data_IF_020311901191
#
_entry.id   IF_020311901191
#
_cell.length_a   1.000
_cell.length_b   1.000
_cell.length_c   1.000
_cell.angle_alpha   90.00
_cell.angle_beta   90.00
_cell.angle_gamma   90.00
#
_symmetry.space_group_name_H-M   'P 1'
#
loop_
_entity.id
_entity.type
_entity.pdbx_description
1 polymer ?
#
# COMPACT_ATOMS: atom_id res chain seq x y z
N UNK A 1 16.60 14.98 -9.62
CA UNK A 1 17.41 13.88 -9.24
C UNK A 1 17.52 14.10 -7.63
N UNK A 2 16.59 14.03 -6.97
CA UNK A 2 16.56 13.94 -5.68
C UNK A 2 16.30 12.93 -4.60
N UNK A 3 15.21 12.27 -5.26
CA UNK A 3 15.20 10.62 -4.76
C UNK A 3 14.28 9.86 -5.91
N UNK A 4 14.55 8.70 -5.64
CA UNK A 4 13.82 7.80 -6.53
C UNK A 4 12.21 7.70 -6.90
N UNK A 5 11.73 7.36 -7.78
CA UNK A 5 9.90 7.25 -7.64
C UNK A 5 9.45 6.03 -6.70
N UNK A 6 10.03 4.86 -6.58
CA UNK A 6 9.28 4.33 -5.26
C UNK A 6 9.42 5.14 -3.94
N UNK A 7 10.48 5.85 -3.52
CA UNK A 7 10.95 6.54 -1.99
C UNK A 7 9.76 8.21 -2.29
N UNK A 8 9.56 8.19 -3.15
CA UNK A 8 8.58 9.60 -3.23
C UNK A 8 7.27 9.18 -3.38
N UNK A 9 6.83 7.64 -4.06
CA UNK A 9 5.43 7.23 -3.49
C UNK A 9 5.30 7.54 -1.79
N UNK A 10 6.60 6.12 -1.46
CA UNK A 10 5.82 6.20 -0.08
C UNK A 10 6.12 7.41 0.89
N UNK A 11 6.92 8.12 0.53
CA UNK A 11 7.07 9.36 1.34
C UNK A 11 6.12 10.08 1.27
N UNK A 12 5.03 10.58 0.23
CA UNK A 12 3.83 11.13 -0.08
C UNK A 12 2.98 10.72 0.88
N UNK A 13 2.70 9.24 0.83
CA UNK A 13 1.70 8.54 1.14
C UNK A 13 2.31 8.45 2.83
N UNK A 14 3.32 8.72 3.47
CA UNK A 14 3.93 8.79 4.98
C UNK A 14 3.46 10.57 5.29
N UNK A 15 3.36 11.33 4.71
CA UNK A 15 3.15 12.71 5.21
C UNK A 15 1.84 12.98 4.87
N UNK A 16 1.38 12.34 3.44
CA UNK A 16 0.04 12.57 3.40
C UNK A 16 -1.13 12.24 4.61
N UNK A 17 -1.02 11.08 5.62
CA UNK A 17 -1.34 10.71 6.63
C UNK A 17 -1.72 11.82 7.99
N UNK A 18 -0.18 12.41 7.68
CA UNK A 18 0.19 13.09 9.39
C UNK A 18 -0.59 14.41 9.17
N UNK A 19 -1.43 14.90 8.01
CA UNK A 19 -2.28 15.93 7.95
C UNK A 19 -3.61 15.36 8.25
N UNK A 20 -3.98 14.41 8.53
CA UNK A 20 -5.43 13.36 8.76
C UNK A 20 -5.15 13.29 10.37
N UNK A 21 -6.39 14.09 11.25
CA UNK A 21 -6.32 13.62 12.80
C UNK A 21 -6.76 11.96 13.16
N UNK A 22 -6.12 11.84 14.19
CA UNK A 22 -5.73 10.30 14.61
C UNK A 22 -5.33 9.39 13.14
N UNK A 23 -4.63 9.57 12.35
CA UNK A 23 -4.31 8.70 11.20
C UNK A 23 -2.48 8.39 11.75
N UNK A 24 -2.70 7.12 11.56
CA UNK A 24 -1.35 6.22 11.88
C UNK A 24 0.39 7.25 11.44
N UNK A 25 0.95 7.71 12.39
CA UNK A 25 2.58 8.01 11.91
C UNK A 25 3.41 6.42 11.20
N UNK A 26 3.13 6.33 9.87
CA UNK A 26 3.90 5.27 9.17
C UNK A 26 5.10 5.37 9.08
N UNK A 27 6.07 4.68 9.47
CA UNK A 27 7.31 4.67 9.42
C UNK A 27 7.56 4.25 7.72
N UNK A 28 9.10 5.67 7.55
CA UNK A 28 9.27 5.61 6.16
C UNK A 28 10.89 5.56 6.37
N UNK A 29 11.01 4.69 4.83
CA UNK A 29 12.65 4.12 4.81
C UNK A 29 13.01 5.15 3.24
N UNK A 30 13.91 5.30 2.97
CA UNK A 30 14.64 4.96 2.11
C UNK A 30 15.43 5.17 1.10
N UNK A 31 16.19 4.60 -0.09
CA UNK A 31 17.07 4.25 -0.61
C UNK A 31 16.62 2.86 -1.50
N UNK A 32 15.25 3.33 -1.88
CA UNK A 32 14.38 2.05 -2.68
C UNK A 32 15.25 2.39 -4.56
N UNK A 33 15.65 1.32 -4.86
CA UNK A 33 16.08 1.49 -6.46
C UNK A 33 15.02 1.48 -6.94
N UNK A 34 15.81 2.31 -8.49
CA UNK A 34 14.95 2.36 -9.63
C UNK A 34 14.22 1.29 -10.26
N UNK A 35 12.37 1.57 -10.65
CA UNK A 35 11.72 0.64 -10.96
C UNK A 35 12.78 -0.32 -12.26
N UNK A 36 12.45 -1.81 -12.15
CA UNK A 36 12.67 -2.23 -13.23
C UNK A 36 12.01 -2.57 -14.55
N UNK A 37 10.90 -2.01 -14.76
CA UNK A 37 9.51 -2.30 -15.48
C UNK A 37 8.37 -2.44 -14.78
N UNK A 38 7.18 -2.33 -15.58
CA UNK A 38 5.85 -2.42 -15.19
C UNK A 38 5.78 -3.63 -14.50
N UNK A 39 4.66 -3.40 -13.41
CA UNK A 39 4.18 -4.61 -12.98
C UNK A 39 3.16 -5.30 -14.05
N UNK A 40 2.97 -6.65 -13.77
CA UNK A 40 2.13 -7.51 -13.90
C UNK A 40 0.95 -7.02 -13.85
N UNK A 41 -0.37 -7.18 -14.91
CA UNK A 41 -1.43 -7.06 -15.12
C UNK A 41 -2.45 -8.01 -13.90
N UNK A 42 -3.03 -7.44 -13.48
CA UNK A 42 -4.56 -7.76 -13.00
C UNK A 42 -3.84 -8.22 -11.46
N UNK A 43 -2.91 -7.67 -10.83
CA UNK A 43 -2.31 -7.66 -9.41
C UNK A 43 -2.96 -7.30 -8.20
N UNK A 44 -4.11 -6.34 -9.00
CA UNK A 44 -4.64 -5.05 -7.69
C UNK A 44 -5.62 -5.79 -7.88
N UNK A 45 -6.38 -6.04 -6.46
CA UNK A 45 -7.90 -6.59 -5.87
C UNK A 45 -8.76 -5.58 -6.22
N UNK A 46 -9.96 -5.70 -6.99
CA UNK A 46 -10.99 -4.84 -7.31
C UNK A 46 -11.77 -5.03 -6.36
N UNK A 47 -12.88 -4.08 -6.13
CA UNK A 47 -13.90 -3.95 -5.68
C UNK A 47 -15.01 -4.83 -5.85
N UNK A 48 -15.03 -5.79 -7.04
CA UNK A 48 -16.12 -6.86 -7.84
C UNK A 48 -15.17 -7.99 -7.00
N UNK A 49 -14.26 -8.09 -6.62
CA UNK A 49 -13.79 -9.42 -6.23
C UNK A 49 -14.63 -10.07 -5.14
N UNK A 50 -14.98 -11.48 -4.89
CA UNK A 50 -15.76 -12.06 -3.55
C UNK A 50 -14.04 -11.88 -2.37
N UNK A 51 -14.64 -11.81 -1.56
CA UNK A 51 -13.64 -11.81 -0.03
C UNK A 51 -12.88 -12.82 -0.02
N UNK A 52 -13.15 -14.06 -0.51
CA UNK A 52 -12.16 -15.14 -1.03
C UNK A 52 -11.02 -14.73 -1.68
N UNK A 53 -11.72 -14.03 -2.63
CA UNK A 53 -10.45 -13.69 -4.05
C UNK A 53 -9.53 -12.49 -3.27
N UNK A 54 -10.15 -11.60 -2.60
CA UNK A 54 -9.49 -10.63 -1.72
C UNK A 54 -8.13 -11.56 -0.94
N UNK A 55 -8.67 -11.78 0.24
CA UNK A 55 -8.10 -13.23 1.13
C UNK A 55 -7.00 -13.70 0.31
N UNK A 56 -7.01 -14.07 -0.42
CA UNK A 56 -6.34 -15.43 -1.45
C UNK A 56 -5.01 -13.75 -1.94
N UNK A 57 -5.92 -13.10 -2.63
CA UNK A 57 -4.75 -11.48 -3.16
C UNK A 57 -3.66 -11.11 -2.17
N UNK A 58 -4.10 -11.06 -0.92
CA UNK A 58 -3.62 -10.36 -0.06
C UNK A 58 -2.55 -11.09 0.67
N UNK A 59 -2.67 -12.66 0.66
CA UNK A 59 -2.28 -13.67 1.27
C UNK A 59 -0.75 -13.92 0.32
N UNK A 60 -1.22 -14.02 -1.01
CA UNK A 60 0.24 -14.17 -1.93
C UNK A 60 1.03 -13.29 -1.55
N UNK A 61 0.90 -11.91 -1.27
CA UNK A 61 1.84 -11.37 -1.04
C UNK A 61 2.08 -10.54 0.60
N UNK A 62 1.97 -11.69 1.50
CA UNK A 62 2.22 -12.06 2.97
C UNK A 62 1.58 -11.25 4.11
N UNK A 63 0.05 -10.69 3.50
CA UNK A 63 -0.26 -9.93 4.67
C UNK A 63 -1.62 -11.42 4.84
N UNK A 64 -2.16 -11.09 6.44
CA UNK A 64 -2.58 -12.02 6.91
C UNK A 64 -4.45 -11.64 6.76
N UNK A 65 -5.52 -11.97 7.02
CA UNK A 65 -7.12 -11.31 7.20
C UNK A 65 -6.93 -10.33 8.38
N UNK A 66 -6.37 -10.30 9.12
CA UNK A 66 -6.36 -9.00 10.00
C UNK A 66 -5.81 -7.95 9.43
N UNK A 67 -4.55 -8.11 9.09
CA UNK A 67 -3.46 -7.13 8.21
C UNK A 67 -4.65 -6.62 6.70
N UNK A 68 -5.14 -7.36 6.31
CA UNK A 68 -5.86 -6.47 5.10
C UNK A 68 -7.51 -5.94 5.58
N UNK A 69 -8.09 -6.37 7.10
CA UNK A 69 -8.69 -5.21 7.87
C UNK A 69 -8.49 -4.24 8.07
N UNK A 70 -6.50 -4.05 8.88
CA UNK A 70 -6.11 -3.02 9.19
C UNK A 70 -5.80 -2.31 7.93
N UNK A 71 -5.43 -2.45 6.69
CA UNK A 71 -5.27 -2.08 5.84
C UNK A 71 -6.45 -0.99 5.04
N UNK A 72 -7.53 -1.62 5.10
CA UNK A 72 -8.80 -0.93 4.31
C UNK A 72 -9.08 0.82 5.69
N UNK A 73 -8.36 0.63 7.29
CA UNK A 73 -8.53 1.53 8.14
C UNK A 73 -8.63 2.94 6.54
N UNK A 74 -7.88 2.62 5.56
CA UNK A 74 -7.46 3.76 4.48
C UNK A 74 -8.78 4.31 3.77
N UNK A 75 -9.78 3.01 4.39
CA UNK A 75 -11.04 3.94 3.75
C UNK A 75 -11.83 4.92 4.54
N UNK A 76 -11.46 4.88 5.63
CA UNK A 76 -11.96 5.80 6.65
C UNK A 76 -12.57 7.47 5.99
N UNK A 77 -13.14 8.23 6.00
CA UNK A 77 -13.65 9.29 6.08
C UNK A 77 -12.82 10.06 6.85
#
# INVERSE_FOLDING_TARGET
HAITPGDFIQFAGALSLTVCPGAPRVAFVIGRPEPKGPAPDFIVPQPVNTTNQLLKAFADVGFSPAELVALLSSHTA
#
